data_IF_472485506833
#
_entry.id   IF_472485506833
#
_cell.length_a   1.000
_cell.length_b   1.000
_cell.length_c   1.000
_cell.angle_alpha   90.00
_cell.angle_beta   90.00
_cell.angle_gamma   90.00
#
_symmetry.space_group_name_H-M   'P 1'
#
loop_
_entity.id
_entity.type
_entity.pdbx_description
1 polymer ?
#
# COMPACT_ATOMS: atom_id res chain seq x y z
N UNK A 1 23.77 26.82 18.22
CA UNK A 1 22.38 26.23 19.18
C UNK A 1 21.87 25.73 18.08
N UNK A 2 22.24 24.22 17.96
CA UNK A 2 20.92 23.36 17.08
C UNK A 2 19.90 23.18 17.40
N UNK A 3 18.98 23.78 16.88
CA UNK A 3 17.23 23.49 16.89
C UNK A 3 17.12 21.67 16.97
N UNK A 4 17.25 21.07 18.27
CA UNK A 4 17.23 19.77 18.12
C UNK A 4 15.70 19.07 17.89
N UNK A 5 14.87 19.07 16.45
CA UNK A 5 14.12 18.94 16.49
C UNK A 5 13.73 17.44 16.64
N UNK A 6 12.99 16.60 18.10
CA UNK A 6 12.21 15.58 18.27
C UNK A 6 11.40 15.79 17.10
N UNK A 7 11.71 14.93 16.15
CA UNK A 7 10.66 14.13 15.18
C UNK A 7 9.96 13.11 15.69
N UNK A 8 8.87 13.90 16.64
CA UNK A 8 8.15 12.66 17.10
C UNK A 8 7.70 12.15 15.85
N UNK A 9 8.01 10.92 15.15
CA UNK A 9 7.93 9.91 14.34
C UNK A 9 6.10 9.16 14.19
N UNK A 10 5.24 10.37 14.27
CA UNK A 10 4.03 10.16 14.87
C UNK A 10 3.32 9.01 13.80
N UNK A 11 2.94 7.69 14.06
CA UNK A 11 2.64 6.72 13.05
C UNK A 11 1.28 7.80 12.65
N UNK A 12 1.16 7.61 11.13
CA UNK A 12 0.67 8.01 10.07
C UNK A 12 -0.82 6.88 9.95
N UNK A 13 -2.01 7.31 9.76
CA UNK A 13 -2.79 6.46 8.47
C UNK A 13 -2.79 6.99 7.41
N UNK A 14 -2.37 6.09 6.06
CA UNK A 14 -2.09 6.80 4.68
C UNK A 14 -2.89 5.58 4.03
N UNK A 15 -3.83 6.15 3.16
CA UNK A 15 -4.22 6.00 1.97
C UNK A 15 -3.33 5.80 1.14
N UNK A 16 -3.35 5.24 0.06
CA UNK A 16 -2.73 4.80 -1.55
C UNK A 16 -4.01 4.46 -2.27
N UNK A 17 -4.00 5.27 -3.13
CA UNK A 17 -5.42 4.77 -4.35
C UNK A 17 -4.40 4.28 -5.73
N UNK A 18 -4.49 3.53 -6.28
CA UNK A 18 -3.81 3.54 -7.52
C UNK A 18 -5.18 2.73 -8.61
N UNK A 19 -5.73 3.06 -9.83
CA UNK A 19 -6.71 2.33 -10.69
C UNK A 19 -6.30 0.95 -11.17
N UNK A 20 -4.75 0.33 -11.10
CA UNK A 20 -4.24 -0.59 -11.70
C UNK A 20 -3.32 -1.11 -10.74
N UNK A 21 -3.11 -2.37 -10.16
CA UNK A 21 -1.90 -3.19 -9.45
C UNK A 21 -1.42 -4.38 -10.66
N UNK A 22 -1.07 -3.42 -12.18
CA UNK A 22 -0.44 -4.34 -12.79
C UNK A 22 1.08 -4.70 -12.74
N UNK A 23 1.66 -4.78 -13.62
CA UNK A 23 3.30 -4.72 -14.11
C UNK A 23 3.82 -3.23 -15.18
N UNK A 24 4.04 -1.85 -14.41
CA UNK A 24 4.19 -0.72 -14.66
C UNK A 24 5.15 0.02 -13.48
N UNK A 25 5.71 0.97 -14.24
CA UNK A 25 6.35 2.30 -13.47
C UNK A 25 5.83 2.80 -12.03
N UNK A 26 4.88 2.90 -12.38
CA UNK A 26 3.44 4.34 -11.55
C UNK A 26 3.28 2.91 -10.23
N UNK A 27 2.97 1.92 -10.97
CA UNK A 27 2.58 0.75 -9.79
C UNK A 27 3.75 -0.16 -9.21
N UNK A 28 5.22 0.11 -9.61
CA UNK A 28 6.15 -0.29 -8.75
C UNK A 28 6.30 1.21 -7.75
N UNK A 29 6.46 2.50 -7.87
CA UNK A 29 6.31 3.67 -7.46
C UNK A 29 5.61 3.44 -6.28
N UNK A 30 4.16 2.91 -6.00
CA UNK A 30 3.29 3.02 -5.36
C UNK A 30 3.24 1.95 -4.25
N UNK A 31 3.95 0.70 -5.03
CA UNK A 31 4.25 -0.21 -3.92
C UNK A 31 5.72 -0.46 -3.29
N UNK A 32 6.36 0.42 -4.00
CA UNK A 32 7.75 0.27 -2.93
C UNK A 32 7.84 1.66 -1.83
N UNK A 33 6.92 2.65 -2.19
CA UNK A 33 6.03 3.79 -0.59
C UNK A 33 5.51 3.23 -0.04
N UNK A 34 4.62 2.18 -0.72
CA UNK A 34 3.62 1.43 0.63
C UNK A 34 4.70 0.25 1.66
N UNK A 35 5.42 -0.33 1.10
CA UNK A 35 6.15 -0.88 1.66
C UNK A 35 7.28 0.12 2.58
N UNK A 36 7.97 0.77 1.78
CA UNK A 36 8.61 1.63 2.55
C UNK A 36 8.28 2.65 3.96
N UNK A 37 6.90 2.98 3.68
CA UNK A 37 6.02 3.80 5.08
C UNK A 37 5.38 2.99 5.87
N UNK A 38 4.88 1.54 5.38
CA UNK A 38 4.75 0.47 6.61
C UNK A 38 6.06 0.25 7.11
N UNK A 39 7.52 -0.41 6.89
CA UNK A 39 8.51 -0.44 7.12
C UNK A 39 8.96 0.71 8.39
N UNK A 40 8.43 1.83 8.18
CA UNK A 40 8.57 3.03 9.61
C UNK A 40 7.44 3.11 10.21
N UNK A 41 6.66 1.74 10.08
CA UNK A 41 5.47 2.03 11.44
C UNK A 41 4.59 2.52 11.29
N UNK A 42 3.88 3.01 9.84
CA UNK A 42 2.73 3.68 10.07
C UNK A 42 1.70 2.79 8.99
N UNK A 43 0.47 2.82 9.07
CA UNK A 43 -0.20 1.72 9.14
C UNK A 43 -0.62 2.39 7.31
N UNK A 44 -0.53 1.44 6.69
CA UNK A 44 -0.54 1.67 5.07
C UNK A 44 -1.71 1.00 4.36
N UNK A 45 -2.93 1.49 3.87
CA UNK A 45 -3.81 0.57 3.02
C UNK A 45 -3.56 1.24 1.38
N UNK A 46 -3.64 0.34 0.43
CA UNK A 46 -3.38 -0.26 -0.73
C UNK A 46 -4.73 -0.09 -1.28
N UNK A 47 -5.84 0.61 -2.22
CA UNK A 47 -6.63 0.50 -3.10
C UNK A 47 -6.47 0.75 -4.23
N UNK A 48 -7.25 -0.40 -5.30
CA UNK A 48 -6.83 -0.48 -6.55
C UNK A 48 -8.42 -1.07 -6.96
N UNK A 49 -8.75 -0.31 -8.26
CA UNK A 49 -10.00 -1.35 -8.70
C UNK A 49 -9.28 -2.38 -9.84
N UNK A 50 -8.11 -2.46 -10.03
CA UNK A 50 -7.77 -4.07 -10.67
C UNK A 50 -6.10 -4.29 -10.31
N UNK A 51 -6.53 -5.66 -10.48
CA UNK A 51 -5.36 -6.37 -9.61
C UNK A 51 -5.29 -7.45 -10.30
N UNK A 52 -4.47 -7.90 -11.38
CA UNK A 52 -4.25 -8.87 -12.19
C UNK A 52 -3.10 -9.79 -11.44
N UNK A 53 -3.60 -10.78 -11.03
CA UNK A 53 -2.73 -12.26 -10.15
C UNK A 53 -1.62 -12.77 -10.68
N UNK A 54 -2.03 -12.57 -12.07
CA UNK A 54 -0.83 -13.18 -13.22
C UNK A 54 0.56 -12.23 -13.55
N UNK A 55 0.23 -10.95 -13.40
CA UNK A 55 0.71 -9.51 -13.57
C UNK A 55 0.71 -8.52 -12.44
N UNK A 56 1.71 -9.03 -11.36
CA UNK A 56 1.76 -8.25 -10.72
C UNK A 56 3.25 -8.14 -9.27
N UNK A 57 3.32 -7.49 -8.48
CA UNK A 57 5.07 -7.71 -8.03
C UNK A 57 4.04 -8.63 -6.72
N UNK A 58 5.29 -9.32 -6.22
CA UNK A 58 4.96 -10.37 -4.73
C UNK A 58 4.72 -9.73 -3.96
N UNK A 59 5.08 -8.68 -3.92
CA UNK A 59 4.52 -7.97 -2.49
C UNK A 59 2.97 -6.87 -2.73
N UNK A 60 2.23 -8.06 -3.70
CA UNK A 60 0.82 -7.26 -3.63
C UNK A 60 0.18 -8.65 -3.83
N UNK A 61 1.10 -9.68 -3.66
CA UNK A 61 0.54 -11.57 -3.61
C UNK A 61 0.35 -11.38 -2.02
N UNK A 62 1.19 -11.36 -0.92
CA UNK A 62 1.45 -11.75 0.28
C UNK A 62 0.62 -10.82 0.81
N UNK A 63 -0.92 -10.98 1.03
CA UNK A 63 -1.63 -10.26 2.08
C UNK A 63 -1.32 -10.23 3.62
N UNK A 64 0.23 -10.58 3.81
CA UNK A 64 0.55 -10.44 5.04
C UNK A 64 2.36 -9.93 5.42
N UNK A 65 2.56 -9.55 4.28
CA UNK A 65 4.03 -9.35 3.80
C UNK A 65 4.51 -7.76 4.47
N UNK A 66 2.80 -7.06 3.99
CA UNK A 66 2.98 -5.21 4.25
C UNK A 66 2.10 -5.24 5.76
N UNK A 67 2.68 -5.77 6.86
CA UNK A 67 2.45 -5.28 8.14
C UNK A 67 0.90 -5.52 8.41
N UNK A 68 -0.07 -6.57 8.46
CA UNK A 68 -0.68 -6.74 9.88
C UNK A 68 -2.46 -5.85 9.37
N UNK A 69 -2.66 -5.41 8.41
CA UNK A 69 -4.21 -5.65 7.76
C UNK A 69 -4.35 -6.15 6.80
N UNK A 70 -5.25 -6.73 6.03
CA UNK A 70 -5.80 -7.09 4.90
C UNK A 70 -5.90 -5.90 3.77
N UNK A 71 -4.91 -6.65 2.38
CA UNK A 71 -5.08 -5.97 1.36
C UNK A 71 -6.31 -6.57 0.94
N UNK A 72 -7.42 -4.86 0.91
CA UNK A 72 -8.72 -5.15 0.92
C UNK A 72 -8.69 -5.63 -0.80
N UNK A 73 -8.54 -6.44 -0.92
CA UNK A 73 -8.81 -6.98 -2.22
C UNK A 73 -10.15 -6.60 -2.55
N UNK A 74 -10.68 -6.31 -3.82
CA UNK A 74 -11.89 -6.05 -4.71
C UNK A 74 -12.89 -5.63 -3.89
N UNK A 75 -13.46 -4.02 -4.66
CA UNK A 75 -14.59 -3.38 -4.26
C UNK A 75 -14.99 -3.19 -5.54
N UNK A 76 -15.72 -3.67 -6.45
CA UNK A 76 -16.47 -3.46 -7.66
C UNK A 76 -17.09 -4.82 -8.09
N UNK A 77 -17.25 -6.04 -7.37
CA UNK A 77 -17.86 -6.86 -7.97
C UNK A 77 -18.88 -7.63 -7.28
N UNK A 78 -19.23 -6.68 -5.75
CA UNK A 78 -20.18 -7.15 -4.81
C UNK A 78 -21.26 -6.35 -4.37
N UNK A 79 -21.49 -5.36 -5.49
CA UNK A 79 -22.66 -4.21 -5.80
C UNK A 79 -24.20 -4.77 -7.09
N UNK A 80 -24.05 -6.02 -6.92
CA UNK A 80 -24.41 -6.43 -8.16
C UNK A 80 -24.91 -7.76 -8.26
N UNK A 81 -25.36 -8.39 -7.11
CA UNK A 81 -26.24 -9.84 -7.04
C UNK A 81 -26.48 -10.07 -6.17
#
# INVERSE_FOLDING_TARGET
MEKNVQRTDKKLKIAIIHPDLGIGGAERLIVDAAVQLASHGHNVHLFTSHHDKNRCFEETLAGESIVGLPIMLQYLETINN
#
